data_IF_256299021805
#
_entry.id   IF_256299021805
#
_cell.length_a   1.000
_cell.length_b   1.000
_cell.length_c   1.000
_cell.angle_alpha   90.00
_cell.angle_beta   90.00
_cell.angle_gamma   90.00
#
_symmetry.space_group_name_H-M   'P 1'
#
loop_
_entity.id
_entity.type
_entity.pdbx_description
1 polymer ?
#
# COMPACT_ATOMS: atom_id res chain seq x y z
N UNK A 1 1.46 -5.58 -12.69
CA UNK A 1 0.90 -4.39 -12.50
C UNK A 1 1.92 -3.41 -12.02
N UNK A 2 2.01 -2.26 -12.13
CA UNK A 2 2.97 -1.11 -11.47
C UNK A 2 2.03 -0.07 -10.56
N UNK A 3 2.68 -0.65 -9.79
CA UNK A 3 2.11 0.09 -8.32
C UNK A 3 3.47 0.15 -7.52
N UNK A 4 4.02 1.47 -7.31
CA UNK A 4 5.03 2.54 -6.91
C UNK A 4 4.22 3.43 -6.14
N UNK A 5 5.11 3.76 -4.68
CA UNK A 5 5.57 4.78 -4.29
C UNK A 5 7.12 5.29 -3.86
N UNK A 6 7.00 6.43 -4.10
CA UNK A 6 8.67 7.17 -4.49
C UNK A 6 8.32 7.94 -2.79
N UNK A 7 9.27 7.39 -2.09
CA UNK A 7 9.47 7.88 -0.85
C UNK A 7 10.78 9.32 -1.13
N UNK A 8 11.10 9.97 -0.10
CA UNK A 8 12.31 10.63 -0.52
C UNK A 8 13.02 10.14 0.88
N UNK A 9 14.02 9.23 1.00
CA UNK A 9 14.59 8.65 1.93
C UNK A 9 15.45 9.95 2.97
N UNK A 10 15.79 11.19 2.77
CA UNK A 10 16.11 12.09 3.28
C UNK A 10 15.25 12.66 4.49
N UNK A 11 14.09 12.87 4.10
CA UNK A 11 12.87 13.37 4.36
C UNK A 11 12.75 12.63 6.04
N UNK A 12 12.46 11.14 5.14
CA UNK A 12 12.04 10.17 6.11
C UNK A 12 13.14 9.94 7.16
N UNK A 13 13.89 9.61 6.81
CA UNK A 13 15.05 9.84 8.58
C UNK A 13 14.81 11.18 9.57
N UNK A 14 14.30 12.45 8.98
CA UNK A 14 14.14 13.32 9.90
C UNK A 14 12.59 13.42 10.30
N UNK A 15 12.07 12.52 10.04
CA UNK A 15 10.48 12.48 10.22
C UNK A 15 10.11 11.71 11.75
N UNK A 16 9.28 12.95 12.16
CA UNK A 16 8.85 12.79 13.60
C UNK A 16 7.23 12.54 13.65
N UNK A 17 6.93 11.03 13.69
CA UNK A 17 5.86 10.70 13.62
C UNK A 17 4.74 11.60 14.95
N UNK A 18 5.43 11.61 15.85
CA UNK A 18 4.14 11.97 16.49
C UNK A 18 3.65 13.52 16.80
N UNK A 19 4.79 14.51 16.23
CA UNK A 19 4.64 15.85 15.52
C UNK A 19 3.69 16.06 13.98
N UNK A 20 3.65 14.95 13.26
CA UNK A 20 3.08 14.66 12.24
C UNK A 20 1.14 13.97 12.55
N UNK A 21 1.52 13.84 13.63
CA UNK A 21 -0.37 13.26 13.83
C UNK A 21 -0.86 14.03 14.51
N UNK A 22 -2.21 14.36 14.19
CA UNK A 22 -3.67 15.22 14.30
C UNK A 22 -4.53 14.76 14.24
N UNK A 23 -5.19 15.18 14.80
CA UNK A 23 -6.51 15.01 15.02
C UNK A 23 -7.19 16.05 13.71
N UNK A 24 -8.07 15.07 13.07
CA UNK A 24 -8.91 16.05 11.88
C UNK A 24 -10.37 15.36 11.95
N UNK A 25 -11.68 16.57 12.41
CA UNK A 25 -12.69 16.29 11.90
C UNK A 25 -12.75 15.63 10.61
N UNK A 26 -13.67 14.64 10.07
CA UNK A 26 -14.09 14.14 8.75
C UNK A 26 -15.35 14.27 8.72
N UNK A 27 -15.89 15.14 7.91
CA UNK A 27 -17.47 14.99 7.64
C UNK A 27 -17.90 14.14 6.99
N UNK A 28 -17.35 13.44 6.01
CA UNK A 28 -17.54 11.98 5.77
C UNK A 28 -17.86 11.15 6.49
N UNK A 29 -17.75 10.97 8.19
CA UNK A 29 -17.84 10.23 8.92
C UNK A 29 -18.18 11.03 10.32
N UNK A 30 -18.91 12.02 10.43
CA UNK A 30 -19.22 12.69 11.47
C UNK A 30 -18.07 12.77 12.54
N UNK A 31 -16.91 12.48 12.51
CA UNK A 31 -15.88 12.31 13.81
C UNK A 31 -14.97 12.73 13.44
N UNK A 32 -14.37 12.98 14.79
CA UNK A 32 -12.47 13.43 15.00
C UNK A 32 -12.01 12.03 14.14
N UNK A 33 -11.01 12.10 13.45
CA UNK A 33 -9.78 11.11 12.87
C UNK A 33 -8.33 11.51 13.42
N UNK A 34 -8.25 10.58 14.01
CA UNK A 34 -6.58 10.52 14.28
C UNK A 34 -5.96 10.22 12.63
N UNK A 35 -4.93 11.18 12.06
CA UNK A 35 -4.00 11.02 10.91
C UNK A 35 -2.75 11.35 10.85
N UNK A 36 -2.02 10.84 10.53
CA UNK A 36 -0.32 11.07 10.01
C UNK A 36 -0.61 11.73 8.71
N UNK A 37 0.12 12.84 9.12
CA UNK A 37 0.82 13.58 7.27
C UNK A 37 2.08 13.59 7.07
N UNK A 38 2.45 12.48 5.72
CA UNK A 38 3.78 12.62 6.12
C UNK A 38 4.40 13.89 5.49
N UNK A 39 4.07 14.79 4.66
CA UNK A 39 4.57 16.20 4.31
C UNK A 39 6.11 15.90 3.93
N UNK A 40 6.13 15.71 2.77
CA UNK A 40 7.42 15.44 2.23
C UNK A 40 8.09 14.29 2.25
N UNK A 41 7.74 13.18 3.00
CA UNK A 41 8.26 11.74 2.59
C UNK A 41 7.79 11.33 1.73
N UNK A 42 6.74 11.19 1.15
CA UNK A 42 5.96 10.40 0.38
C UNK A 42 5.65 11.08 -0.92
N UNK A 43 6.55 11.53 -1.91
CA UNK A 43 6.42 12.59 -3.05
C UNK A 43 5.78 11.71 -4.05
N UNK A 44 5.39 10.79 -4.50
CA UNK A 44 4.20 10.19 -5.15
C UNK A 44 4.00 8.72 -5.46
N UNK A 45 2.64 8.96 -5.50
CA UNK A 45 1.78 7.45 -5.50
C UNK A 45 1.57 7.14 -7.22
N UNK A 46 1.78 6.15 -7.39
CA UNK A 46 1.13 5.30 -8.96
C UNK A 46 0.53 4.21 -8.88
N UNK A 47 -0.37 4.03 -9.07
CA UNK A 47 -1.38 2.77 -8.98
C UNK A 47 -1.43 2.36 -10.88
N UNK A 48 -1.50 0.92 -11.07
CA UNK A 48 -1.09 0.48 -12.34
C UNK A 48 -0.46 1.47 -13.44
N UNK A 49 0.48 2.29 -13.38
CA UNK A 49 0.63 2.59 -14.43
C UNK A 49 0.73 4.24 -14.18
N UNK A 50 -0.61 4.85 -13.42
CA UNK A 50 -1.03 6.01 -13.13
C UNK A 50 -0.62 6.72 -12.21
N UNK A 51 0.08 8.04 -12.46
CA UNK A 51 0.21 9.22 -11.43
C UNK A 51 -1.41 9.65 -10.42
N UNK A 52 -1.30 8.76 -9.18
CA UNK A 52 -2.79 9.12 -8.59
C UNK A 52 -2.57 10.56 -7.03
N UNK A 53 -0.87 10.87 -6.81
CA UNK A 53 -0.80 11.63 -5.81
C UNK A 53 0.83 11.80 -6.20
N UNK A 54 1.01 13.61 -6.53
CA UNK A 54 1.90 13.70 -6.64
C UNK A 54 2.98 14.59 -5.22
N UNK A 55 2.89 14.53 -4.56
CA UNK A 55 3.78 14.93 -3.46
C UNK A 55 2.58 16.14 -2.84
N UNK A 56 1.91 16.76 -3.56
CA UNK A 56 1.36 17.88 -2.95
C UNK A 56 -0.93 18.03 -3.00
N UNK A 57 -0.98 16.94 -4.04
CA UNK A 57 -2.45 16.44 -4.41
C UNK A 57 -2.45 15.71 -5.25
N UNK A 58 -4.06 15.06 -4.97
CA UNK A 58 -4.62 13.93 -5.44
C UNK A 58 -4.73 14.62 -7.11
N UNK A 59 -4.74 13.93 -8.33
CA UNK A 59 -5.19 14.03 -9.52
C UNK A 59 -6.89 14.27 -9.37
N UNK A 60 -6.95 14.83 -10.62
CA UNK A 60 -8.82 15.57 -10.31
C UNK A 60 -9.49 14.03 -10.70
N UNK A 61 -8.97 13.11 -11.21
CA UNK A 61 -9.99 11.80 -11.22
C UNK A 61 -9.84 10.72 -10.07
N UNK A 62 -8.94 11.37 -9.17
CA UNK A 62 -8.72 10.84 -7.74
C UNK A 62 -10.55 10.37 -7.27
N UNK A 63 -10.96 9.14 -6.82
CA UNK A 63 -11.92 9.20 -6.42
C UNK A 63 -13.06 9.20 -7.34
N UNK A 64 -12.61 9.43 -8.71
CA UNK A 64 -13.65 9.48 -9.63
C UNK A 64 -14.02 8.41 -10.99
N UNK A 65 -12.54 7.72 -11.18
CA UNK A 65 -12.08 6.94 -12.08
C UNK A 65 -11.69 5.63 -11.22
N UNK A 66 -11.92 4.22 -11.68
CA UNK A 66 -10.91 3.49 -11.38
C UNK A 66 -9.78 3.40 -11.90
N UNK A 67 -8.52 3.30 -10.51
CA UNK A 67 -8.00 2.92 -11.21
C UNK A 67 -6.87 1.51 -10.60
N UNK A 68 -7.36 0.65 -9.95
CA UNK A 68 -6.47 -0.42 -9.56
C UNK A 68 -7.63 -1.32 -10.25
N UNK A 69 -7.52 -2.56 -9.65
CA UNK A 69 -8.56 -3.93 -9.93
C UNK A 69 -8.74 -4.57 -8.56
N UNK A 70 -9.74 -5.39 -8.33
CA UNK A 70 -10.23 -6.33 -7.59
C UNK A 70 -9.03 -7.56 -7.85
N UNK A 71 -7.79 -7.51 -6.89
CA UNK A 71 -6.76 -8.71 -7.18
C UNK A 71 -7.59 -9.91 -6.62
N UNK A 72 -8.10 -11.77 -6.79
CA UNK A 72 -8.33 -12.51 -5.97
C UNK A 72 -6.86 -13.17 -5.76
N UNK A 73 -7.00 -13.83 -4.39
CA UNK A 73 -6.09 -14.73 -3.77
C UNK A 73 -6.45 -15.96 -4.60
N UNK A 74 -5.32 -15.63 -5.41
CA UNK A 74 -5.41 -17.65 -6.04
C UNK A 74 -3.92 -17.80 -5.78
N UNK A 75 -3.43 -17.57 -4.63
CA UNK A 75 -1.93 -17.72 -3.83
C UNK A 75 -1.89 -18.95 -3.08
N UNK A 76 -1.73 -20.08 -3.24
CA UNK A 76 -0.88 -21.21 -2.65
C UNK A 76 0.72 -20.29 -2.76
N UNK A 77 1.07 -20.26 -1.83
CA UNK A 77 2.65 -19.73 -1.83
C UNK A 77 3.54 -20.77 -2.83
N UNK A 78 4.42 -20.76 -3.49
CA UNK A 78 4.96 -21.79 -4.25
C UNK A 78 6.05 -22.48 -3.55
N UNK A 79 6.63 -22.27 -2.03
CA UNK A 79 7.52 -22.65 -1.94
C UNK A 79 6.65 -23.63 -0.65
N UNK A 80 5.45 -23.57 -0.21
CA UNK A 80 4.68 -24.44 0.55
C UNK A 80 4.26 -25.40 -0.09
N UNK A 81 3.38 -25.21 -1.50
CA UNK A 81 3.05 -26.41 -2.29
C UNK A 81 4.65 -26.84 -3.02
N UNK A 82 5.36 -26.67 -3.16
CA UNK A 82 7.02 -27.60 -3.73
C UNK A 82 7.60 -28.32 -2.14
N UNK A 83 7.25 -27.84 -0.90
CA UNK A 83 7.54 -28.32 -0.35
C UNK A 83 6.41 -29.33 0.50
N UNK A 84 5.40 -29.34 0.43
CA UNK A 84 4.46 -30.01 0.52
C UNK A 84 4.23 -31.56 -0.75
N UNK A 85 4.66 -30.93 -2.10
CA UNK A 85 5.02 -32.36 -3.50
C UNK A 85 6.19 -32.86 -3.03
N UNK A 86 7.59 -32.22 -2.33
CA UNK A 86 8.67 -33.14 -1.97
C UNK A 86 8.47 -33.92 -0.62
N UNK A 87 7.19 -33.74 -0.28
CA UNK A 87 7.15 -34.57 1.09
C UNK A 87 5.74 -35.83 1.07
N UNK A 88 5.46 -35.74 0.08
CA UNK A 88 4.42 -36.74 -0.28
C UNK A 88 4.85 -38.15 -1.15
N UNK A 89 6.13 -38.38 -1.70
CA UNK A 89 7.30 -39.87 -1.98
C UNK A 89 7.18 -40.40 -0.84
N UNK A 90 7.59 -40.10 0.42
CA UNK A 90 7.97 -40.76 1.60
C UNK A 90 6.84 -41.81 2.69
N UNK A 91 6.07 -41.21 2.23
CA UNK A 91 4.40 -42.13 2.39
C UNK A 91 4.32 -43.53 2.11
N UNK A 92 5.26 -43.54 1.06
CA UNK A 92 4.58 -44.99 -0.47
C UNK A 92 5.34 -45.81 -0.35
N UNK A 93 6.38 -45.92 0.70
CA UNK A 93 7.21 -47.23 1.03
C UNK A 93 7.15 -47.97 2.51
N UNK A 94 6.07 -48.44 2.60
CA UNK A 94 5.74 -49.21 3.44
C UNK A 94 5.29 -50.41 3.61
#
# INVERSE_FOLDING_TARGET
QADVVLIDPDALLKYDTLAHTKMEYRELFDHDQMVNRSDGVVDKVVIAGEVVWNGKKYVKTYGKKRFGRLLKSNHVSSNLQQLADTLQPLSAVG
#
